data_IF_221379923395
#
_entry.id   IF_221379923395
#
_cell.length_a   1.000
_cell.length_b   1.000
_cell.length_c   1.000
_cell.angle_alpha   90.00
_cell.angle_beta   90.00
_cell.angle_gamma   90.00
#
_symmetry.space_group_name_H-M   'P 1'
#
loop_
_entity.id
_entity.type
_entity.pdbx_description
1 polymer ?
#
# COMPACT_ATOMS: atom_id res chain seq x y z
N UNK A 1 40.94 16.70 -9.74
CA UNK A 1 40.57 16.20 -8.47
C UNK A 1 39.54 16.64 -7.44
N UNK A 2 39.02 18.07 -7.54
CA UNK A 2 38.07 18.65 -6.90
C UNK A 2 36.62 18.97 -7.57
N UNK A 3 36.52 18.41 -8.31
CA UNK A 3 34.66 18.79 -9.09
C UNK A 3 34.27 17.78 -9.24
N UNK A 4 34.35 17.17 -8.94
CA UNK A 4 33.31 15.80 -8.77
C UNK A 4 32.33 15.96 -7.19
N UNK A 5 33.02 16.09 -6.30
CA UNK A 5 32.52 15.83 -4.70
C UNK A 5 32.01 17.44 -4.69
N UNK A 6 32.20 18.26 -5.25
CA UNK A 6 30.97 19.58 -5.36
C UNK A 6 30.07 19.69 -5.93
N UNK A 7 30.10 19.24 -7.28
CA UNK A 7 29.09 18.97 -7.86
C UNK A 7 28.44 17.73 -7.10
N UNK A 8 28.16 16.91 -6.81
CA UNK A 8 27.61 16.18 -5.86
C UNK A 8 26.98 16.85 -4.43
N UNK A 9 27.33 17.56 -4.02
CA UNK A 9 26.80 18.54 -2.59
C UNK A 9 25.76 19.62 -3.40
N UNK A 10 26.40 19.87 -4.25
CA UNK A 10 25.23 20.97 -5.27
C UNK A 10 23.54 20.16 -5.33
N UNK A 11 24.46 19.02 -6.47
CA UNK A 11 22.81 18.71 -6.64
C UNK A 11 22.20 17.69 -5.91
N UNK A 12 23.10 17.22 -4.64
CA UNK A 12 22.18 17.17 -3.31
C UNK A 12 21.46 17.96 -2.45
N UNK A 13 21.77 19.19 -2.64
CA UNK A 13 21.32 20.68 -1.90
C UNK A 13 20.01 20.89 -3.36
N UNK A 14 20.43 21.16 -4.38
CA UNK A 14 18.90 21.43 -5.05
C UNK A 14 18.22 20.09 -4.82
N UNK A 15 18.59 19.11 -5.28
CA UNK A 15 17.69 17.83 -4.90
C UNK A 15 16.58 18.08 -3.40
N UNK A 16 17.12 18.38 -2.59
CA UNK A 16 16.45 18.39 -1.05
C UNK A 16 15.44 19.92 -1.20
N UNK A 17 16.02 20.60 -1.78
CA UNK A 17 15.41 21.91 -1.90
C UNK A 17 14.08 21.57 -2.97
N UNK A 18 14.17 20.74 -4.12
CA UNK A 18 13.38 20.44 -4.98
C UNK A 18 12.07 19.46 -3.98
N UNK A 19 12.80 18.59 -3.25
CA UNK A 19 11.98 17.24 -2.69
C UNK A 19 11.33 18.37 -1.27
N UNK A 20 11.37 19.67 -0.84
CA UNK A 20 11.16 20.35 0.22
C UNK A 20 10.16 20.87 -0.58
N UNK A 21 9.90 21.38 -1.95
CA UNK A 21 8.95 22.35 -2.74
C UNK A 21 7.65 21.50 -3.39
N UNK A 22 8.02 20.43 -2.90
CA UNK A 22 7.04 19.11 -4.05
C UNK A 22 5.67 19.24 -2.49
N UNK A 23 4.94 19.57 -3.49
CA UNK A 23 3.24 18.87 -3.02
C UNK A 23 3.00 17.67 -2.19
N UNK A 24 2.39 17.87 -1.32
CA UNK A 24 1.81 16.24 -1.27
C UNK A 24 0.82 15.59 -2.00
N UNK A 25 0.85 14.34 -1.83
CA UNK A 25 -0.12 13.47 -3.11
C UNK A 25 -1.18 13.39 -1.97
N UNK A 26 -2.17 14.07 -2.62
CA UNK A 26 -3.56 13.95 -2.23
C UNK A 26 -4.25 12.69 -2.20
N UNK A 27 -3.99 11.75 -2.87
CA UNK A 27 -4.40 10.13 -3.00
C UNK A 27 -3.22 9.46 -1.94
N UNK A 28 -2.04 9.63 -1.87
CA UNK A 28 -1.17 9.10 -0.91
C UNK A 28 -1.20 9.38 0.27
N UNK A 29 -1.57 10.50 0.56
CA UNK A 29 -1.75 11.00 2.24
C UNK A 29 -3.06 10.40 2.85
N UNK A 30 -4.22 10.20 1.91
CA UNK A 30 -5.79 10.08 2.43
C UNK A 30 -5.34 8.47 2.51
N UNK A 31 -5.17 7.36 1.40
CA UNK A 31 -5.51 6.16 1.53
C UNK A 31 -3.80 5.45 1.21
N UNK A 32 -3.20 5.94 1.42
CA UNK A 32 -1.41 5.33 1.53
C UNK A 32 -1.29 4.55 0.26
N UNK A 33 -2.27 4.62 -1.14
CA UNK A 33 -2.18 4.37 -2.37
C UNK A 33 -2.19 5.71 -3.28
N UNK A 34 -1.52 5.42 -4.07
CA UNK A 34 -0.86 6.52 -5.57
C UNK A 34 -0.88 5.17 -6.71
N UNK A 35 -1.90 5.75 -7.82
CA UNK A 35 -1.46 5.03 -9.40
C UNK A 35 -0.15 4.98 -9.86
N UNK A 36 0.37 6.39 -9.43
CA UNK A 36 1.83 6.38 -9.82
C UNK A 36 2.78 6.03 -9.64
N UNK A 37 2.61 5.45 -7.89
CA UNK A 37 3.63 4.51 -7.44
C UNK A 37 4.89 5.27 -7.09
N UNK A 38 6.18 5.38 -7.03
CA UNK A 38 7.63 6.18 -6.61
C UNK A 38 7.73 6.84 -7.75
N UNK A 39 7.26 7.13 -8.90
CA UNK A 39 6.94 7.82 -9.83
C UNK A 39 6.20 8.81 -9.77
N UNK A 40 5.51 8.99 -8.96
CA UNK A 40 4.80 9.89 -8.39
C UNK A 40 5.84 11.32 -8.72
N UNK A 41 5.00 12.35 -9.28
CA UNK A 41 5.48 13.45 -9.33
C UNK A 41 5.61 14.97 -7.70
N UNK A 42 4.22 13.95 -6.56
CA UNK A 42 4.15 14.35 -6.05
C UNK A 42 5.14 13.58 -4.67
N UNK A 43 4.59 14.58 -3.92
CA UNK A 43 5.21 13.95 -2.30
C UNK A 43 4.68 13.09 -1.73
N UNK A 44 4.76 11.83 -1.41
CA UNK A 44 4.75 10.39 -0.69
C UNK A 44 4.75 10.20 0.38
N UNK A 45 3.97 11.31 1.52
CA UNK A 45 4.77 11.15 3.02
C UNK A 45 4.20 9.65 3.89
N UNK A 46 5.00 8.98 4.66
CA UNK A 46 4.85 7.68 5.08
C UNK A 46 5.51 7.67 6.40
N UNK A 47 4.24 7.45 6.90
CA UNK A 47 4.21 8.08 8.57
C UNK A 47 5.34 6.62 8.98
N UNK A 48 5.71 7.80 10.26
CA UNK A 48 7.11 6.45 10.66
C UNK A 48 6.58 5.56 11.52
N UNK A 49 5.25 5.56 12.37
CA UNK A 49 4.68 4.86 12.81
C UNK A 49 3.20 4.95 12.60
N UNK A 50 2.42 3.88 12.70
CA UNK A 50 0.99 3.78 12.62
C UNK A 50 -0.03 2.63 13.26
N UNK A 51 -0.96 2.57 13.21
CA UNK A 51 -2.10 1.75 14.01
C UNK A 51 -2.65 0.81 12.82
N UNK A 52 -2.79 1.14 12.06
CA UNK A 52 -3.15 0.75 10.82
C UNK A 52 -1.57 0.28 9.38
N UNK A 53 -1.85 -1.01 9.25
CA UNK A 53 -0.73 -1.39 8.26
C UNK A 53 -2.10 -1.66 6.97
N UNK A 54 -1.09 -1.55 5.65
CA UNK A 54 -1.79 -1.80 4.22
C UNK A 54 -0.74 -3.18 4.00
N UNK A 55 -1.60 -4.25 3.49
CA UNK A 55 -0.67 -5.32 2.78
C UNK A 55 -0.90 -5.05 1.19
N UNK A 56 -0.33 -4.72 0.27
CA UNK A 56 -0.64 -4.28 -1.26
C UNK A 56 -0.63 -5.52 -2.11
N UNK A 57 -1.81 -5.33 -2.42
CA UNK A 57 -2.05 -6.40 -3.50
C UNK A 57 -2.55 -7.53 -3.41
N UNK A 58 -2.83 -8.04 -1.84
CA UNK A 58 -2.64 -8.95 -0.87
C UNK A 58 -3.64 -10.27 -1.60
N UNK A 59 -4.70 -9.70 -1.72
CA UNK A 59 -5.93 -10.53 -1.95
C UNK A 59 -5.85 -10.46 -3.64
N UNK A 60 -5.98 -12.14 -4.20
CA UNK A 60 -5.82 -12.15 -5.41
C UNK A 60 -7.26 -12.37 -5.50
N UNK A 61 -8.01 -11.85 -6.43
CA UNK A 61 -9.33 -12.36 -7.08
C UNK A 61 -9.41 -13.64 -8.16
N UNK A 62 -8.23 -13.66 -8.16
CA UNK A 62 -7.69 -15.09 -9.42
C UNK A 62 -8.35 -14.69 -10.62
N UNK A 63 -7.48 -15.84 -11.20
CA UNK A 63 -7.01 -15.55 -13.05
C UNK A 63 -8.62 -15.83 -13.56
N UNK A 64 -8.49 -16.03 -14.86
CA UNK A 64 -9.32 -16.44 -15.76
C UNK A 64 -10.42 -18.06 -15.04
N UNK A 65 -9.22 -18.52 -14.79
CA UNK A 65 -9.95 -19.69 -13.97
C UNK A 65 -11.15 -19.52 -13.05
N UNK A 66 -10.85 -18.86 -12.50
CA UNK A 66 -12.11 -17.99 -11.38
C UNK A 66 -13.53 -17.86 -11.92
N UNK A 67 -13.74 -17.60 -13.53
CA UNK A 67 -14.68 -17.15 -13.74
C UNK A 67 -15.87 -18.19 -14.20
N UNK A 68 -14.96 -19.84 -13.93
CA UNK A 68 -16.25 -20.63 -13.59
C UNK A 68 -16.57 -21.19 -12.56
N UNK A 69 -16.45 -20.49 -10.84
CA UNK A 69 -16.45 -20.62 -10.17
C UNK A 69 -17.86 -20.57 -10.16
N UNK A 70 -19.15 -21.25 -8.85
CA UNK A 70 -19.87 -20.87 -8.25
C UNK A 70 -20.13 -19.95 -7.48
N UNK A 71 -20.44 -18.91 -7.35
CA UNK A 71 -20.70 -17.76 -6.00
C UNK A 71 -20.34 -18.28 -5.08
N UNK A 72 -20.73 -19.46 -4.86
CA UNK A 72 -20.45 -20.08 -3.44
C UNK A 72 -18.77 -20.37 -2.86
N UNK A 73 -18.39 -21.06 -4.18
CA UNK A 73 -16.95 -21.39 -4.01
C UNK A 73 -16.02 -19.88 -3.88
N UNK A 74 -16.59 -18.76 -5.13
CA UNK A 74 -15.80 -18.02 -4.45
C UNK A 74 -15.76 -17.26 -3.08
N UNK A 75 -17.40 -17.34 -2.41
CA UNK A 75 -17.31 -16.52 -1.32
C UNK A 75 -16.34 -17.85 0.06
N UNK A 76 -16.75 -19.08 -0.11
CA UNK A 76 -15.83 -19.44 0.53
C UNK A 76 -14.00 -19.70 0.60
N UNK A 77 -13.67 -19.54 -0.73
CA UNK A 77 -12.27 -18.77 -0.94
C UNK A 77 -11.48 -17.69 -0.29
N UNK A 78 -12.50 -16.37 -0.57
CA UNK A 78 -13.05 -15.42 0.61
C UNK A 78 -12.73 -15.47 2.01
N UNK A 79 -13.69 -16.00 2.23
CA UNK A 79 -13.81 -16.29 3.57
C UNK A 79 -12.77 -17.13 4.19
N UNK A 80 -12.10 -18.17 3.68
CA UNK A 80 -11.01 -18.81 4.11
C UNK A 80 -9.47 -17.86 4.38
N UNK A 81 -9.56 -16.98 3.08
CA UNK A 81 -8.60 -16.34 2.98
C UNK A 81 -8.40 -14.87 3.93
N UNK A 82 -10.27 -14.23 4.41
CA UNK A 82 -10.28 -13.09 5.13
C UNK A 82 -9.31 -14.21 6.49
N UNK A 83 -9.86 -15.28 7.30
CA UNK A 83 -10.14 -15.90 8.37
C UNK A 83 -8.58 -16.10 9.24
N UNK A 84 -7.91 -16.69 7.77
CA UNK A 84 -6.57 -17.16 7.89
C UNK A 84 -5.77 -15.53 8.22
N UNK A 85 -6.14 -14.24 7.49
CA UNK A 85 -4.94 -13.06 7.44
C UNK A 85 -5.17 -12.06 9.01
N UNK A 86 -6.81 -12.70 9.25
CA UNK A 86 -6.91 -12.58 10.45
C UNK A 86 -6.55 -12.87 12.00
N UNK A 87 -6.63 -13.96 11.74
CA UNK A 87 -6.06 -15.17 12.90
C UNK A 87 -4.35 -14.93 13.08
N UNK A 88 -3.82 -14.63 11.95
CA UNK A 88 -1.99 -14.75 11.69
C UNK A 88 -1.83 -13.15 12.60
N UNK A 89 -2.73 -12.13 12.17
CA UNK A 89 -2.45 -10.61 12.31
C UNK A 89 -3.25 -10.63 13.99
N UNK A 90 -3.95 -11.25 14.31
CA UNK A 90 -4.70 -11.22 15.68
C UNK A 90 -3.34 -11.55 16.63
N UNK A 91 -2.69 -12.91 16.49
CA UNK A 91 -2.42 -13.68 16.93
C UNK A 91 -0.58 -13.15 17.57
N UNK A 92 -0.11 -12.64 16.37
CA UNK A 92 1.18 -12.29 16.29
C UNK A 92 1.48 -10.62 16.22
N UNK A 93 0.39 -10.06 16.52
CA UNK A 93 0.79 -8.50 16.43
C UNK A 93 -0.50 -7.73 16.90
N UNK A 94 -1.95 -8.28 17.82
CA UNK A 94 -2.98 -8.16 18.62
C UNK A 94 -3.97 -7.63 17.87
N UNK A 95 -4.73 -7.29 18.67
CA UNK A 95 -6.01 -7.17 18.54
C UNK A 95 -6.57 -6.58 17.57
N UNK A 96 -7.57 -6.89 15.94
CA UNK A 96 -7.36 -6.48 14.86
C UNK A 96 -8.68 -5.36 15.36
N UNK A 97 -8.98 -4.15 15.66
CA UNK A 97 -10.20 -3.23 15.38
C UNK A 97 -10.74 -3.28 13.89
N UNK A 98 -10.20 -3.45 12.63
CA UNK A 98 -10.73 -2.91 11.37
C UNK A 98 -9.91 -3.93 10.15
N UNK A 99 -10.53 -4.70 9.65
CA UNK A 99 -9.75 -5.33 8.80
C UNK A 99 -10.82 -4.99 6.97
N UNK A 100 -10.49 -4.23 5.83
CA UNK A 100 -10.52 -4.17 4.93
C UNK A 100 -9.92 -4.81 3.91
N UNK A 101 -10.57 -5.81 3.17
CA UNK A 101 -10.13 -5.90 1.79
C UNK A 101 -10.63 -5.49 0.89
N UNK A 102 -9.86 -4.85 -0.12
CA UNK A 102 -10.50 -4.30 -1.33
C UNK A 102 -10.40 -5.07 -2.93
N UNK A 103 -12.19 -4.58 -3.13
CA UNK A 103 -11.67 -4.99 -4.50
C UNK A 103 -12.21 -3.91 -5.61
N UNK A 104 -11.20 -2.86 -5.37
CA UNK A 104 -11.33 -1.54 -6.26
C UNK A 104 -10.72 -2.35 -7.75
N UNK A 105 -11.48 -1.57 -9.20
CA UNK A 105 -10.83 -2.04 -10.04
C UNK A 105 -9.49 -1.14 -10.55
N UNK A 106 -8.86 -0.02 -9.74
CA UNK A 106 -7.55 0.01 -10.21
C UNK A 106 -6.38 -0.61 -9.65
N UNK A 107 -5.39 -1.41 -10.37
CA UNK A 107 -4.57 -2.21 -10.07
C UNK A 107 -3.87 -1.86 -8.82
N UNK A 108 -3.74 -0.34 -8.76
CA UNK A 108 -2.45 -0.14 -7.53
C UNK A 108 -3.32 -0.06 -6.12
N UNK A 109 -4.49 -0.53 -6.41
CA UNK A 109 -6.02 -0.64 -4.93
C UNK A 109 -6.35 -1.99 -4.89
N UNK A 110 -6.45 -2.75 -5.93
CA UNK A 110 -7.09 -3.87 -6.41
C UNK A 110 -6.48 -4.85 -5.09
N UNK A 111 -6.88 -5.68 -4.59
CA UNK A 111 -6.70 -6.46 -3.20
C UNK A 111 -5.41 -5.98 -2.21
N UNK A 112 -5.90 -4.49 -1.79
CA UNK A 112 -5.34 -4.28 -0.74
C UNK A 112 -5.85 -4.44 0.22
N UNK A 113 -5.10 -4.90 1.38
CA UNK A 113 -5.74 -5.25 2.58
C UNK A 113 -5.16 -4.14 3.53
N UNK A 114 -6.40 -3.25 4.11
CA UNK A 114 -5.74 -2.58 5.20
C UNK A 114 -6.64 -3.21 6.64
N UNK A 115 -5.44 -3.03 7.97
CA UNK A 115 -5.58 -3.63 8.95
C UNK A 115 -5.08 -2.39 9.91
N UNK A 116 -6.18 -1.94 11.09
CA UNK A 116 -5.96 -1.46 12.08
C UNK A 116 -5.94 -2.49 13.69
N UNK A 117 -5.21 -2.03 14.12
CA UNK A 117 -4.86 -3.04 15.49
C UNK A 117 -4.97 -1.85 16.30
N UNK A 118 -5.02 -2.34 17.23
CA UNK A 118 -5.56 -1.27 18.73
C UNK A 118 -4.13 -1.11 19.44
#
# INVERSE_FOLDING_TARGET
MLDECYNDELVQAEWNIQQKHRVNCSFYLKIGACRHGDKCSRLHTRPISSKTILLKNFYHFGDIIRQDFSKEKEQREFDEFFREVYLEIDEEYGEIDEMNVCDNTGEHMLGNVYIKIN
#
